data_IF_511232254712
#
_entry.id   IF_511232254712
#
_cell.length_a   1.000
_cell.length_b   1.000
_cell.length_c   1.000
_cell.angle_alpha   90.00
_cell.angle_beta   90.00
_cell.angle_gamma   90.00
#
_symmetry.space_group_name_H-M   'P 1'
#
loop_
_entity.id
_entity.type
_entity.pdbx_description
1 polymer ?
#
# COMPACT_ATOMS: atom_id res chain seq x y z
N UNK A 1 -11.04 54.88 -12.77
CA UNK A 1 -10.42 54.00 -11.40
C UNK A 1 -11.40 52.50 -11.36
N UNK A 2 -11.29 51.56 -12.02
CA UNK A 2 -11.74 50.54 -12.43
C UNK A 2 -11.63 49.70 -11.08
N UNK A 3 -12.28 49.58 -9.83
CA UNK A 3 -12.55 48.73 -8.82
C UNK A 3 -12.85 47.32 -9.30
N UNK A 4 -11.70 46.72 -9.87
CA UNK A 4 -11.65 45.03 -9.77
C UNK A 4 -12.22 44.66 -8.37
N UNK A 5 -13.85 44.03 -8.14
CA UNK A 5 -13.76 42.90 -6.94
C UNK A 5 -13.84 41.97 -7.67
N UNK A 6 -12.77 41.17 -6.74
CA UNK A 6 -12.91 39.75 -7.17
C UNK A 6 -13.85 38.96 -6.17
N UNK A 7 -14.73 38.56 -6.81
CA UNK A 7 -16.10 38.09 -6.44
C UNK A 7 -15.66 36.39 -6.45
N UNK A 8 -14.73 36.22 -5.51
CA UNK A 8 -14.61 34.51 -5.94
C UNK A 8 -14.92 34.17 -4.06
N UNK A 9 -16.08 33.26 -4.10
CA UNK A 9 -15.94 31.76 -3.86
C UNK A 9 -15.19 30.86 -3.35
N UNK A 10 -15.48 29.89 -2.91
CA UNK A 10 -14.45 29.15 -2.13
C UNK A 10 -13.66 28.61 -3.03
N UNK A 11 -11.70 28.62 -2.25
CA UNK A 11 -10.78 27.97 -2.76
C UNK A 11 -10.26 26.73 -2.57
N UNK A 12 -10.00 25.87 -3.50
CA UNK A 12 -9.75 24.30 -3.18
C UNK A 12 -8.00 25.27 -2.99
N UNK A 13 -7.74 24.26 -2.20
CA UNK A 13 -5.82 23.70 -2.22
C UNK A 13 -5.56 23.27 -1.66
N UNK A 14 -3.97 22.59 -1.96
CA UNK A 14 -3.53 21.24 -1.74
C UNK A 14 -2.41 21.45 -0.68
N UNK A 15 -2.17 20.47 0.46
CA UNK A 15 -0.77 20.59 1.36
C UNK A 15 -0.40 19.21 1.25
N UNK A 16 0.71 18.94 1.82
CA UNK A 16 1.52 17.84 2.07
C UNK A 16 0.91 17.82 3.37
N UNK A 17 0.89 16.41 4.42
CA UNK A 17 0.61 16.39 5.22
C UNK A 17 1.84 15.99 6.35
N UNK A 18 2.12 16.28 6.96
CA UNK A 18 3.58 16.64 7.77
C UNK A 18 3.77 15.77 8.75
N UNK A 19 5.08 15.50 8.53
CA UNK A 19 6.07 14.35 9.48
C UNK A 19 5.25 14.66 11.38
N UNK A 20 4.48 14.15 11.86
CA UNK A 20 4.11 13.77 13.09
C UNK A 20 2.66 14.61 13.64
N UNK A 21 2.39 15.27 12.50
CA UNK A 21 0.84 15.81 12.25
C UNK A 21 0.27 14.68 12.89
N UNK A 22 -0.99 14.73 14.04
CA UNK A 22 -1.48 14.32 13.77
C UNK A 22 -2.98 15.05 14.31
N UNK A 23 -4.18 14.08 13.82
CA UNK A 23 -5.61 14.40 13.34
C UNK A 23 -6.05 15.08 13.83
N UNK A 24 -6.20 15.15 15.32
CA UNK A 24 -6.52 16.08 16.47
C UNK A 24 -6.06 16.99 16.59
N UNK A 25 -4.39 17.16 16.21
CA UNK A 25 -3.70 18.61 16.26
C UNK A 25 -4.36 19.30 14.96
N UNK A 26 -4.66 18.88 13.68
CA UNK A 26 -4.63 18.99 12.71
C UNK A 26 -5.99 19.71 12.48
N UNK A 27 -7.38 19.20 13.63
CA UNK A 27 -8.45 19.61 14.37
C UNK A 27 -8.47 21.00 14.40
N UNK A 28 -7.63 21.17 15.62
CA UNK A 28 -7.35 22.58 16.50
C UNK A 28 -6.34 23.31 15.68
N UNK A 29 -5.87 23.15 14.65
CA UNK A 29 -5.72 24.23 14.04
C UNK A 29 -6.34 24.55 12.90
N UNK A 30 -7.64 24.08 12.92
CA UNK A 30 -9.07 24.43 11.88
C UNK A 30 -9.77 25.17 13.00
N UNK A 31 -9.41 25.01 14.28
CA UNK A 31 -10.71 25.41 15.07
C UNK A 31 -11.84 24.78 15.29
N UNK A 32 -11.62 23.34 15.40
CA UNK A 32 -12.75 22.16 14.83
C UNK A 32 -12.84 21.64 16.27
N UNK A 33 -14.23 21.03 16.58
CA UNK A 33 -13.85 20.29 17.80
C UNK A 33 -13.84 18.83 17.77
N UNK A 34 -13.40 18.39 18.84
CA UNK A 34 -12.18 17.04 18.80
C UNK A 34 -13.32 15.98 18.58
N UNK A 35 -14.35 16.19 19.49
CA UNK A 35 -15.80 15.57 19.68
C UNK A 35 -16.42 14.63 18.75
N UNK A 36 -16.08 15.45 17.42
CA UNK A 36 -16.37 14.48 16.20
C UNK A 36 -16.21 13.40 15.81
N UNK A 37 -14.55 13.19 16.88
CA UNK A 37 -13.66 11.89 17.42
C UNK A 37 -14.52 10.34 18.19
N UNK A 38 -15.45 10.89 18.79
CA UNK A 38 -16.33 10.45 19.95
C UNK A 38 -17.31 9.79 19.16
N UNK A 39 -17.72 10.39 17.85
CA UNK A 39 -19.27 9.94 17.03
C UNK A 39 -18.91 8.75 16.23
N UNK A 40 -17.22 8.66 15.83
CA UNK A 40 -16.61 7.64 14.79
C UNK A 40 -16.78 6.20 15.84
N UNK A 41 -16.60 5.02 15.10
CA UNK A 41 -16.38 3.73 15.51
C UNK A 41 -14.78 3.64 15.84
N UNK A 42 -14.26 2.36 16.57
CA UNK A 42 -12.77 1.90 16.48
C UNK A 42 -12.49 1.75 15.44
N UNK A 43 -12.83 1.46 14.28
CA UNK A 43 -12.13 1.08 13.18
C UNK A 43 -11.95 2.32 12.40
N UNK A 44 -12.91 3.25 12.39
CA UNK A 44 -12.65 4.27 11.57
C UNK A 44 -11.80 5.30 12.54
N UNK A 45 -11.64 5.32 13.87
CA UNK A 45 -10.42 6.28 14.34
C UNK A 45 -9.23 5.60 14.56
N UNK A 46 -8.95 3.97 13.95
CA UNK A 46 -7.67 3.35 13.91
C UNK A 46 -7.53 3.46 12.38
N UNK A 47 -8.49 4.09 11.51
CA UNK A 47 -7.99 4.66 10.26
C UNK A 47 -7.79 5.98 10.09
N UNK A 48 -8.15 6.80 10.82
CA UNK A 48 -7.78 8.30 10.89
C UNK A 48 -6.46 8.43 11.01
N UNK A 49 -6.15 7.60 12.23
CA UNK A 49 -4.44 7.10 12.70
C UNK A 49 -3.47 6.36 11.73
N UNK A 50 -3.98 6.07 10.88
CA UNK A 50 -3.28 5.71 9.41
C UNK A 50 -2.93 6.57 8.54
N UNK A 51 -3.62 8.06 8.81
CA UNK A 51 -3.00 8.95 7.60
C UNK A 51 -1.62 9.08 7.80
N UNK A 52 -1.09 8.99 6.61
CA UNK A 52 0.39 8.91 6.30
C UNK A 52 0.98 10.19 5.95
N UNK A 53 2.50 10.70 6.73
CA UNK A 53 3.29 11.70 6.27
C UNK A 53 3.55 11.79 4.47
N UNK A 54 3.93 13.02 4.59
CA UNK A 54 4.24 12.74 2.78
C UNK A 54 2.65 12.71 1.93
N UNK A 55 1.87 12.38 2.07
CA UNK A 55 0.44 12.37 1.22
C UNK A 55 0.14 13.81 1.00
N UNK A 56 -0.22 14.18 -0.37
CA UNK A 56 -1.07 15.37 -0.62
C UNK A 56 -2.79 15.06 -0.37
N UNK A 57 -2.94 16.27 0.15
CA UNK A 57 -4.61 16.66 0.94
C UNK A 57 -5.05 17.16 0.17
N UNK A 58 -6.31 17.82 0.69
CA UNK A 58 -7.47 18.29 -0.32
C UNK A 58 -7.81 19.14 0.44
N UNK A 59 -8.12 20.93 0.83
CA UNK A 59 -8.86 21.30 1.16
C UNK A 59 -9.72 22.53 0.47
N UNK A 60 -10.82 22.43 1.17
CA UNK A 60 -11.91 23.45 0.37
C UNK A 60 -11.89 24.85 1.68
N UNK A 61 -11.88 25.87 1.20
CA UNK A 61 -11.78 27.00 2.27
C UNK A 61 -12.80 28.11 1.88
N UNK A 62 -13.81 28.45 2.75
CA UNK A 62 -14.41 29.48 2.10
C UNK A 62 -13.79 31.21 2.64
N UNK A 63 -14.04 31.88 1.68
CA UNK A 63 -13.77 33.06 1.69
C UNK A 63 -13.40 33.90 2.84
N UNK A 64 -13.66 33.83 4.12
CA UNK A 64 -13.48 33.93 5.54
C UNK A 64 -12.30 32.84 6.09
N UNK A 65 -11.78 32.08 5.14
CA UNK A 65 -11.09 31.26 6.00
C UNK A 65 -11.26 29.87 6.61
N UNK A 66 -13.05 29.69 6.92
CA UNK A 66 -13.30 28.67 7.33
C UNK A 66 -13.18 27.30 6.55
N UNK A 67 -12.58 26.14 6.94
CA UNK A 67 -12.58 25.16 6.38
C UNK A 67 -13.90 24.49 5.77
N UNK A 68 -14.57 24.28 4.82
CA UNK A 68 -15.97 23.57 4.28
C UNK A 68 -15.45 22.25 3.88
N UNK A 69 -14.06 21.70 4.00
CA UNK A 69 -14.17 20.17 3.73
C UNK A 69 -12.61 19.96 3.29
N UNK A 70 -11.83 18.59 3.88
CA UNK A 70 -10.83 18.08 3.20
C UNK A 70 -10.70 16.90 3.11
N UNK A 71 -9.82 16.81 2.23
CA UNK A 71 -9.93 14.83 1.77
C UNK A 71 -8.64 14.17 2.11
N UNK A 72 -8.54 13.76 2.99
CA UNK A 72 -7.28 13.28 3.54
C UNK A 72 -7.12 11.52 3.82
N UNK A 73 -5.89 11.28 2.82
CA UNK A 73 -5.46 9.63 2.59
C UNK A 73 -5.20 8.95 3.35
N UNK A 74 -5.86 7.89 3.29
CA UNK A 74 -5.60 6.75 4.14
C UNK A 74 -5.36 5.69 3.67
N UNK A 75 -3.71 6.05 3.44
CA UNK A 75 -3.51 4.63 2.09
C UNK A 75 -3.61 5.14 0.57
N UNK A 76 -3.62 4.03 0.01
CA UNK A 76 -4.04 4.14 -1.42
C UNK A 76 -4.83 4.29 -1.70
N UNK A 77 -6.15 3.47 -1.23
CA UNK A 77 -7.52 3.05 -0.84
C UNK A 77 -8.86 4.09 -0.60
N UNK A 78 -8.14 4.43 0.58
CA UNK A 78 -9.37 5.02 1.88
C UNK A 78 -9.26 6.30 1.59
N UNK A 79 -9.60 7.22 1.77
CA UNK A 79 -9.97 8.74 2.61
C UNK A 79 -10.48 8.87 4.09
N UNK A 80 -10.07 9.88 4.36
CA UNK A 80 -10.99 10.74 5.25
C UNK A 80 -11.49 12.21 4.91
N UNK A 81 -12.81 11.86 4.66
CA UNK A 81 -13.50 13.63 4.23
C UNK A 81 -14.29 13.95 5.51
N UNK A 82 -13.59 14.89 5.54
CA UNK A 82 -14.08 15.71 6.88
C UNK A 82 -14.67 17.01 6.22
N UNK A 83 -16.05 17.53 6.13
CA UNK A 83 -17.23 18.36 5.87
C UNK A 83 -17.90 19.47 7.39
N UNK A 84 -17.94 20.39 6.39
CA UNK A 84 -18.89 20.91 7.11
C UNK A 84 -20.32 21.26 7.09
N UNK A 85 -20.99 20.79 8.11
CA UNK A 85 -22.32 20.81 7.81
C UNK A 85 -23.40 22.18 8.64
N UNK A 86 -24.73 22.48 8.49
CA UNK A 86 -25.16 23.24 9.05
C UNK A 86 -25.32 23.33 10.46
N UNK A 87 -24.84 21.70 11.13
CA UNK A 87 -24.65 22.04 13.03
C UNK A 87 -23.26 21.52 12.98
N UNK A 88 -22.21 21.80 12.44
CA UNK A 88 -20.87 21.33 12.56
C UNK A 88 -19.89 20.76 11.76
N UNK A 89 -19.16 19.91 12.32
CA UNK A 89 -18.66 19.06 11.48
C UNK A 89 -18.85 17.81 11.16
N UNK A 90 -19.14 16.69 10.17
CA UNK A 90 -19.01 15.07 10.00
C UNK A 90 -17.65 14.41 9.59
N UNK A 91 -17.30 13.60 9.78
CA UNK A 91 -16.37 13.28 9.11
C UNK A 91 -16.63 11.48 9.01
N UNK A 92 -16.32 11.41 7.12
CA UNK A 92 -16.63 9.93 6.67
C UNK A 92 -15.69 9.36 5.99
N UNK A 93 -15.43 7.91 5.85
CA UNK A 93 -14.45 7.48 5.54
C UNK A 93 -14.64 7.02 4.02
N UNK A 94 -14.31 7.01 3.07
CA UNK A 94 -14.39 6.91 1.41
C UNK A 94 -13.89 6.12 0.83
N UNK A 95 -13.98 5.15 0.14
CA UNK A 95 -13.03 5.12 -0.92
C UNK A 95 -12.21 6.22 -1.98
N UNK A 96 -10.94 6.55 -1.95
CA UNK A 96 -10.41 7.23 -3.21
C UNK A 96 -11.03 6.92 -4.87
N UNK A 97 -11.21 7.96 -5.54
CA UNK A 97 -11.69 7.53 -6.80
C UNK A 97 -10.88 7.64 -7.04
N UNK A 98 -9.60 6.46 -8.05
CA UNK A 98 -8.91 6.34 -8.75
C UNK A 98 -9.11 5.49 -9.76
N UNK A 99 -8.29 6.33 -11.51
CA UNK A 99 -8.35 5.17 -12.32
C UNK A 99 -7.11 4.46 -12.41
N UNK A 100 -7.10 3.12 -13.00
CA UNK A 100 -6.09 1.88 -12.71
C UNK A 100 -6.15 1.29 -14.21
N UNK A 101 -4.78 1.76 -14.50
CA UNK A 101 -4.26 1.48 -16.05
C UNK A 101 -3.04 0.55 -15.57
N UNK A 102 -3.05 -0.34 -16.69
CA UNK A 102 -1.83 -1.17 -16.90
C UNK A 102 -0.78 -0.29 -17.74
N UNK A 103 0.04 -0.59 -18.02
CA UNK A 103 1.61 -0.03 -18.44
C UNK A 103 2.88 -1.18 -18.59
N UNK A 104 2.88 -1.06 -19.45
CA UNK A 104 4.09 -1.89 -20.38
C UNK A 104 5.22 -0.89 -20.95
N UNK A 105 6.12 -0.86 -19.93
CA UNK A 105 7.36 -0.62 -19.74
C UNK A 105 8.49 -1.12 -20.51
N UNK A 106 9.63 -1.29 -21.67
CA UNK A 106 9.81 -1.65 -22.13
C UNK A 106 11.42 -0.49 -22.76
N UNK A 107 13.02 -1.09 -22.19
CA UNK A 107 13.48 -0.09 -22.40
C UNK A 107 15.03 -0.92 -22.67
N UNK A 108 16.04 -0.18 -23.15
CA UNK A 108 17.81 -1.19 -23.04
C UNK A 108 17.94 -0.15 -22.00
N UNK A 109 18.83 -0.60 -21.20
CA UNK A 109 20.14 -0.31 -20.19
C UNK A 109 20.90 0.62 -20.91
N UNK A 110 21.14 1.45 -20.56
CA UNK A 110 21.69 2.66 -20.90
C UNK A 110 22.95 2.91 -19.44
N UNK A 111 22.94 3.02 -18.34
CA UNK A 111 23.57 3.71 -17.36
C UNK A 111 23.29 2.38 -16.15
N UNK A 112 22.28 2.18 -15.63
CA UNK A 112 21.66 1.17 -15.22
C UNK A 112 20.07 1.20 -14.97
N UNK A 113 20.05 -0.36 -14.65
CA UNK A 113 18.43 -0.58 -14.21
C UNK A 113 17.76 0.72 -13.36
N UNK A 114 17.65 0.38 -12.73
CA UNK A 114 17.60 1.58 -11.56
C UNK A 114 17.44 2.98 -12.42
N UNK A 115 18.18 3.51 -12.57
CA UNK A 115 18.15 4.18 -13.12
C UNK A 115 17.61 5.06 -14.80
N UNK A 116 17.98 3.88 -15.50
CA UNK A 116 16.71 4.02 -16.62
C UNK A 116 15.31 3.91 -16.59
N UNK A 117 14.97 3.22 -15.36
CA UNK A 117 14.03 3.38 -15.48
C UNK A 117 13.19 5.20 -14.62
N UNK A 118 13.87 5.38 -14.02
CA UNK A 118 13.42 6.92 -13.39
C UNK A 118 13.66 7.89 -14.46
N UNK A 119 14.34 7.92 -15.58
CA UNK A 119 14.49 8.65 -16.52
C UNK A 119 13.70 8.26 -17.30
N UNK A 120 13.70 7.13 -18.00
CA UNK A 120 12.91 7.19 -19.30
C UNK A 120 11.60 6.43 -19.06
N UNK A 121 11.14 6.17 -18.05
CA UNK A 121 9.89 5.66 -17.61
C UNK A 121 8.99 6.58 -16.98
N UNK A 122 9.79 7.51 -16.12
CA UNK A 122 9.96 8.70 -15.29
C UNK A 122 9.13 8.53 -13.98
N UNK A 123 9.58 6.77 -13.18
CA UNK A 123 8.60 6.28 -12.44
C UNK A 123 9.43 5.81 -11.39
N UNK A 124 10.23 6.26 -10.59
CA UNK A 124 10.86 6.19 -9.35
C UNK A 124 10.46 4.99 -7.96
N UNK A 125 9.02 5.08 -7.79
CA UNK A 125 8.46 4.30 -7.16
C UNK A 125 8.10 2.63 -7.99
N UNK A 126 8.74 2.64 -9.21
CA UNK A 126 8.27 1.42 -10.11
C UNK A 126 9.38 1.23 -10.18
N UNK A 127 10.76 1.87 -10.36
CA UNK A 127 12.45 1.42 -10.26
C UNK A 127 13.25 0.89 -9.17
N UNK A 128 12.36 1.32 -7.75
CA UNK A 128 12.45 0.53 -6.78
C UNK A 128 11.81 -1.05 -6.13
N UNK A 129 10.64 -0.91 -6.95
CA UNK A 129 9.77 -1.97 -7.13
C UNK A 129 10.31 -3.02 -7.54
N UNK A 130 10.80 -2.49 -9.25
CA UNK A 130 11.56 -3.70 -9.69
C UNK A 130 12.65 -4.30 -9.31
N UNK A 131 13.64 -3.34 -9.24
CA UNK A 131 14.62 -3.75 -8.29
C UNK A 131 14.86 -4.78 -7.17
N UNK A 132 13.49 -4.55 -6.40
CA UNK A 132 13.30 -5.52 -5.40
C UNK A 132 12.65 -6.79 -5.66
N UNK A 133 11.68 -6.77 -6.59
CA UNK A 133 11.17 -8.17 -6.80
C UNK A 133 12.56 -9.27 -7.73
N UNK A 134 13.13 -8.49 -8.03
CA UNK A 134 14.55 -9.46 -8.89
C UNK A 134 15.63 -9.37 -8.15
N UNK A 135 15.87 -8.83 -7.22
CA UNK A 135 17.11 -8.74 -6.37
C UNK A 135 17.79 -10.22 -6.06
N UNK A 136 16.48 -11.06 -5.88
CA UNK A 136 16.53 -12.62 -5.34
C UNK A 136 16.84 -13.63 -6.85
N UNK A 137 16.59 -13.08 -7.92
CA UNK A 137 16.89 -13.95 -8.92
C UNK A 137 17.40 -13.22 -10.21
N UNK A 138 18.31 -11.95 -9.98
CA UNK A 138 19.20 -11.17 -10.58
C UNK A 138 20.42 -10.75 -10.45
N UNK A 139 21.54 -11.15 -10.40
CA UNK A 139 22.68 -10.35 -10.22
C UNK A 139 23.08 -9.10 -10.83
N UNK A 140 22.42 -8.13 -10.29
CA UNK A 140 22.79 -6.53 -11.11
C UNK A 140 23.71 -6.28 -11.22
N UNK A 141 25.05 -6.41 -10.77
CA UNK A 141 26.28 -6.21 -11.03
C UNK A 141 26.75 -6.75 -12.57
N UNK A 142 25.81 -8.03 -13.31
CA UNK A 142 26.40 -8.56 -14.35
C UNK A 142 25.21 -7.87 -15.44
N UNK A 143 24.84 -6.90 -15.19
CA UNK A 143 23.75 -5.97 -16.43
C UNK A 143 24.83 -5.23 -17.01
N UNK A 144 25.03 -5.24 -18.55
CA UNK A 144 25.39 -4.34 -19.63
C UNK A 144 24.81 -3.24 -20.26
N UNK A 145 24.79 -2.58 -20.42
CA UNK A 145 24.70 -1.69 -22.07
C UNK A 145 24.01 -2.23 -23.25
N UNK A 146 22.76 -2.28 -23.24
CA UNK A 146 21.46 -2.66 -24.53
C UNK A 146 21.44 -4.22 -23.44
N UNK A 147 21.53 -4.39 -22.86
CA UNK A 147 20.62 -5.44 -21.76
C UNK A 147 18.44 -5.04 -21.61
N UNK A 148 17.91 -5.48 -22.11
CA UNK A 148 17.12 -5.51 -22.55
C UNK A 148 15.63 -5.60 -20.99
N UNK A 149 15.12 -4.86 -20.82
CA UNK A 149 13.94 -4.63 -19.77
C UNK A 149 12.32 -4.56 -20.22
N UNK A 150 11.58 -5.43 -19.84
CA UNK A 150 10.82 -5.47 -20.16
C UNK A 150 9.91 -5.46 -18.53
N UNK A 151 8.61 -4.78 -18.74
CA UNK A 151 7.83 -4.30 -17.17
C UNK A 151 6.33 -4.15 -17.56
N UNK A 152 5.38 -5.23 -17.24
CA UNK A 152 3.52 -5.19 -16.94
C UNK A 152 3.62 -5.23 -15.26
N UNK A 153 3.06 -3.35 -15.26
CA UNK A 153 2.69 -3.29 -14.32
C UNK A 153 1.03 -2.51 -14.45
N UNK A 154 0.72 -2.70 -13.01
CA UNK A 154 -0.88 -2.21 -12.77
C UNK A 154 -0.30 -0.73 -11.96
N UNK A 155 -0.86 0.80 -12.81
CA UNK A 155 -0.72 2.45 -11.57
C UNK A 155 -1.91 2.57 -11.27
N UNK A 156 -2.37 2.92 -10.10
CA UNK A 156 -3.17 3.62 -9.95
C UNK A 156 -3.12 5.17 -10.41
N UNK A 157 -4.02 6.40 -10.92
CA UNK A 157 -3.87 7.64 -11.23
C UNK A 157 -5.28 8.29 -10.55
N UNK A 158 -4.78 9.35 -9.97
CA UNK A 158 -5.62 10.05 -9.18
C UNK A 158 -4.79 11.50 -10.12
N UNK A 159 -6.18 12.49 -10.10
CA UNK A 159 -5.73 13.63 -11.05
C UNK A 159 -4.59 13.84 -11.35
N UNK A 160 -4.46 12.67 -12.44
CA UNK A 160 -3.01 12.73 -13.42
C UNK A 160 -1.97 12.60 -12.98
N UNK A 161 -1.73 12.04 -11.56
CA UNK A 161 -0.37 11.59 -10.78
C UNK A 161 -0.98 9.65 -10.08
N UNK A 162 0.23 9.32 -10.20
CA UNK A 162 0.47 8.25 -10.14
C UNK A 162 0.25 8.10 -8.41
N UNK A 163 -0.88 7.41 -7.75
CA UNK A 163 -1.20 6.99 -6.64
C UNK A 163 -0.49 5.16 -6.36
N UNK A 164 0.24 5.32 -4.46
CA UNK A 164 0.63 4.17 -4.42
C UNK A 164 1.89 3.69 -4.98
N UNK A 165 2.48 1.94 -4.73
CA UNK A 165 3.41 1.77 -6.00
C UNK A 165 2.59 1.12 -6.58
N UNK A 166 3.26 1.05 -7.92
CA UNK A 166 2.97 -0.21 -9.19
C UNK A 166 2.84 -1.49 -8.59
N UNK A 167 1.82 -1.67 -9.21
CA UNK A 167 1.99 -3.74 -9.07
C UNK A 167 1.91 -4.23 -10.36
N UNK A 168 3.59 -3.87 -9.74
CA UNK A 168 4.45 -6.01 -11.32
C UNK A 168 3.64 -6.36 -11.35
N UNK A 169 3.46 -7.37 -12.64
CA UNK A 169 2.26 -8.46 -13.03
C UNK A 169 3.48 -8.82 -13.40
N UNK A 170 4.58 -8.83 -14.27
CA UNK A 170 5.74 -9.38 -14.60
C UNK A 170 7.11 -8.44 -14.55
N UNK A 171 8.19 -8.67 -14.62
CA UNK A 171 9.25 -7.83 -14.78
C UNK A 171 10.10 -8.84 -15.10
N UNK A 172 10.96 -8.50 -16.46
CA UNK A 172 11.94 -9.45 -17.09
C UNK A 172 13.06 -8.31 -17.54
N UNK A 173 14.36 -8.75 -17.24
CA UNK A 173 15.27 -8.52 -17.94
C UNK A 173 16.69 -9.63 -17.76
N UNK A 174 17.36 -9.04 -19.33
CA UNK A 174 18.43 -9.62 -19.47
C UNK A 174 19.66 -9.72 -19.11
N UNK A 175 20.00 -10.30 -18.57
CA UNK A 175 21.52 -10.42 -18.11
C UNK A 175 22.23 -11.40 -18.28
N UNK A 176 23.52 -11.12 -18.68
CA UNK A 176 24.36 -12.17 -19.94
C UNK A 176 24.07 -13.02 -20.68
N UNK A 177 22.72 -12.81 -21.66
CA UNK A 177 21.87 -13.20 -22.95
C UNK A 177 21.39 -13.77 -22.67
N UNK A 178 21.03 -13.76 -20.78
CA UNK A 178 19.87 -14.76 -20.61
C UNK A 178 18.60 -13.72 -19.83
N UNK A 179 17.47 -13.96 -20.39
CA UNK A 179 15.83 -13.41 -20.15
C UNK A 179 15.83 -14.26 -18.78
N UNK A 180 15.76 -13.28 -17.43
CA UNK A 180 15.13 -13.63 -16.17
C UNK A 180 13.64 -13.33 -16.13
N UNK A 181 12.76 -13.94 -15.64
CA UNK A 181 11.70 -13.66 -15.63
C UNK A 181 11.21 -13.29 -13.76
N UNK A 182 10.38 -12.57 -13.84
CA UNK A 182 9.72 -12.63 -12.32
C UNK A 182 7.78 -12.57 -12.36
N UNK A 183 7.72 -13.02 -12.24
CA UNK A 183 5.69 -13.21 -11.85
C UNK A 183 5.48 -12.85 -10.71
N UNK A 184 4.01 -12.50 -10.86
CA UNK A 184 3.42 -12.20 -9.93
C UNK A 184 1.91 -13.13 -10.15
N UNK A 185 1.96 -13.59 -9.26
CA UNK A 185 1.07 -14.88 -8.64
C UNK A 185 -0.34 -14.39 -8.11
N UNK A 186 -1.40 -14.81 -7.67
CA UNK A 186 -3.05 -14.64 -7.26
C UNK A 186 -2.81 -14.36 -5.83
N UNK A 187 -1.79 -15.23 -5.39
CA UNK A 187 -1.83 -14.92 -3.63
C UNK A 187 -0.57 -13.77 -3.25
N UNK A 188 -0.55 -12.86 -4.42
CA UNK A 188 0.07 -11.53 -4.46
C UNK A 188 1.91 -11.98 -3.81
N UNK A 189 2.34 -12.93 -4.53
CA UNK A 189 3.67 -13.25 -4.12
C UNK A 189 4.12 -13.30 -5.56
N UNK A 190 5.48 -13.63 -5.53
CA UNK A 190 6.35 -13.36 -6.83
C UNK A 190 7.19 -14.84 -6.71
N UNK A 191 7.03 -15.23 -8.20
CA UNK A 191 7.57 -16.82 -8.57
C UNK A 191 8.85 -16.38 -9.88
N UNK A 192 9.84 -16.93 -9.84
CA UNK A 192 10.81 -17.48 -10.57
C UNK A 192 9.96 -18.18 -11.63
N UNK A 193 10.73 -18.36 -13.34
CA UNK A 193 10.15 -19.49 -14.06
C UNK A 193 10.07 -20.47 -13.98
N UNK A 194 10.97 -21.28 -12.86
CA UNK A 194 10.69 -22.81 -12.07
C UNK A 194 9.10 -22.72 -11.48
N UNK A 195 8.87 -21.86 -10.86
CA UNK A 195 7.60 -21.64 -9.86
C UNK A 195 8.31 -21.65 -8.09
N UNK A 196 9.35 -21.04 -8.53
CA UNK A 196 9.82 -21.20 -6.78
C UNK A 196 9.86 -19.52 -6.53
N UNK A 197 9.50 -19.39 -5.22
CA UNK A 197 8.89 -18.43 -4.38
C UNK A 197 10.27 -17.67 -4.31
N UNK A 198 10.42 -16.14 -4.79
CA UNK A 198 11.55 -15.20 -4.46
C UNK A 198 11.51 -14.48 -3.77
N UNK A 199 10.20 -13.70 -3.23
CA UNK A 199 9.92 -12.91 -1.73
C UNK A 199 9.93 -14.07 -0.42
N UNK A 200 11.15 -14.99 -0.12
CA UNK A 200 10.72 -15.94 1.30
C UNK A 200 9.70 -15.12 2.62
N UNK A 201 8.95 -15.73 2.81
CA UNK A 201 8.05 -15.72 3.97
C UNK A 201 8.75 -14.88 4.98
N UNK A 202 8.83 -13.92 5.52
CA UNK A 202 9.79 -13.96 6.98
C UNK A 202 9.19 -13.63 8.67
N UNK A 203 7.16 -13.46 8.33
CA UNK A 203 6.98 -13.00 9.20
C UNK A 203 6.42 -14.91 10.22
N UNK A 204 6.23 -14.53 10.82
CA UNK A 204 6.07 -15.84 12.36
C UNK A 204 4.68 -14.89 12.58
N UNK A 205 3.62 -16.05 13.59
CA UNK A 205 2.34 -15.18 14.17
C UNK A 205 2.84 -14.73 15.63
N UNK A 206 2.39 -13.26 15.64
CA UNK A 206 2.58 -12.29 16.78
C UNK A 206 2.72 -12.91 17.89
N UNK A 207 1.30 -13.96 18.35
CA UNK A 207 1.21 -14.40 19.53
C UNK A 207 1.00 -16.02 19.64
N UNK A 208 1.10 -16.36 20.30
CA UNK A 208 1.10 -18.02 20.55
C UNK A 208 -0.07 -18.42 21.13
N UNK A 209 -0.85 -19.62 20.45
CA UNK A 209 -2.06 -20.21 20.98
C UNK A 209 -3.28 -19.44 21.37
N UNK A 210 -3.66 -18.59 19.55
CA UNK A 210 -4.77 -17.46 20.63
C UNK A 210 -5.71 -17.59 19.12
N UNK A 211 -7.05 -17.42 19.27
CA UNK A 211 -8.60 -16.96 18.19
C UNK A 211 -8.49 -15.88 17.64
N UNK A 212 -8.03 -15.75 16.34
CA UNK A 212 -8.82 -14.53 15.63
C UNK A 212 -9.91 -13.86 15.80
N UNK A 213 -10.47 -13.38 16.70
CA UNK A 213 -11.69 -12.54 16.83
C UNK A 213 -12.23 -11.84 15.55
N UNK A 214 -11.12 -10.78 15.08
CA UNK A 214 -11.65 -10.19 14.00
C UNK A 214 -11.00 -10.58 12.63
N UNK A 215 -11.56 -10.67 11.07
CA UNK A 215 -10.07 -10.57 9.81
C UNK A 215 -10.06 -9.15 9.65
N UNK A 216 -8.75 -9.54 8.71
CA UNK A 216 -8.80 -8.27 7.78
C UNK A 216 -9.77 -8.40 6.68
N UNK A 217 -10.24 -7.08 6.00
CA UNK A 217 -10.87 -7.00 5.48
C UNK A 217 -10.91 -5.25 4.65
N UNK A 218 -11.12 -5.38 3.26
CA UNK A 218 -10.99 -3.72 2.86
C UNK A 218 -12.93 -3.27 2.83
N UNK A 219 -13.08 -4.43 2.63
CA UNK A 219 -14.77 -4.19 2.75
C UNK A 219 -15.65 -4.95 3.30
N UNK A 220 -16.47 -4.76 4.69
CA UNK A 220 -17.02 -5.37 5.28
C UNK A 220 -18.19 -4.63 5.85
N UNK A 221 -19.72 -5.05 4.92
CA UNK A 221 -20.89 -4.20 5.60
C UNK A 221 -21.04 -4.24 7.36
N UNK A 222 -21.34 -3.25 7.43
CA UNK A 222 -21.42 -3.22 9.44
C UNK A 222 -23.14 -2.90 9.02
N UNK A 223 -24.23 -3.66 9.30
CA UNK A 223 -25.51 -4.00 9.16
C UNK A 223 -26.24 -2.77 10.13
N UNK A 224 -25.70 -2.44 11.47
CA UNK A 224 -26.34 -1.49 12.11
C UNK A 224 -26.18 0.17 11.62
N UNK A 225 -24.54 0.27 10.93
CA UNK A 225 -24.23 1.69 10.47
C UNK A 225 -24.56 1.50 8.64
N UNK A 226 -25.33 0.48 8.36
CA UNK A 226 -25.48 0.10 6.66
C UNK A 226 -24.78 1.02 5.96
N UNK A 227 -23.09 0.62 6.12
CA UNK A 227 -22.16 0.74 5.09
C UNK A 227 -20.87 -0.09 5.40
N UNK A 228 -20.11 0.36 4.52
CA UNK A 228 -19.03 -0.25 4.28
C UNK A 228 -18.19 -0.18 4.97
N UNK A 229 -16.80 -1.00 5.61
CA UNK A 229 -16.05 -0.38 6.80
C UNK A 229 -14.59 -1.20 6.40
N UNK A 230 -13.48 -0.80 6.35
CA UNK A 230 -12.45 -1.66 6.38
C UNK A 230 -12.12 -2.03 7.95
N UNK A 231 -11.54 -3.39 7.63
CA UNK A 231 -10.61 -3.06 9.27
C UNK A 231 -8.87 -3.66 8.73
N UNK A 232 -8.51 -2.66 8.30
CA UNK A 232 -6.69 -2.96 8.11
C UNK A 232 -5.42 -3.65 8.82
N UNK A 233 -5.97 -4.46 9.73
CA UNK A 233 -5.51 -5.75 10.20
C UNK A 233 -6.15 -7.23 11.23
N UNK A 234 -5.65 -8.02 11.70
CA UNK A 234 -6.25 -9.43 12.03
C UNK A 234 -6.07 -8.75 13.58
N UNK A 235 -7.44 -9.26 14.25
CA UNK A 235 -7.51 -8.95 15.64
C UNK A 235 -7.03 -10.58 16.43
N UNK A 236 -6.32 -10.69 17.30
CA UNK A 236 -6.50 -11.77 18.14
C UNK A 236 -6.77 -11.30 19.74
N UNK A 237 -8.18 -12.24 20.02
CA UNK A 237 -7.95 -12.18 21.56
C UNK A 237 -7.22 -12.74 22.26
N UNK A 238 -6.67 -12.32 23.06
CA UNK A 238 -5.47 -12.72 24.47
C UNK A 238 -5.73 -11.97 25.72
N UNK A 239 -5.47 -12.69 26.45
CA UNK A 239 -5.83 -12.38 28.15
C UNK A 239 -4.49 -11.09 28.00
N UNK A 240 -4.61 -10.39 28.72
CA UNK A 240 -3.82 -8.78 29.22
C UNK A 240 -2.99 -9.57 30.17
N UNK A 241 -1.61 -8.67 29.01
CA UNK A 241 -0.23 -9.09 29.93
C UNK A 241 0.32 -10.38 28.92
N UNK A 242 -0.60 -10.93 27.58
CA UNK A 242 0.42 -12.42 27.09
C UNK A 242 1.21 -11.46 26.17
N UNK A 243 2.81 -12.29 26.22
CA UNK A 243 3.75 -11.52 25.38
C UNK A 243 3.29 -11.70 24.01
N UNK A 244 3.81 -10.47 23.32
CA UNK A 244 3.67 -9.88 21.94
C UNK A 244 5.16 -10.05 21.46
N UNK A 245 5.14 -10.96 20.23
CA UNK A 245 6.45 -11.33 19.21
C UNK A 245 6.40 -10.36 17.93
N UNK A 246 7.59 -9.93 17.81
CA UNK A 246 7.94 -9.44 16.56
C UNK A 246 7.45 -10.82 15.53
N UNK A 247 6.70 -10.33 14.50
CA UNK A 247 6.96 -11.23 13.93
C UNK A 247 7.97 -11.44 12.58
N UNK A 248 9.08 -10.32 12.65
CA UNK A 248 9.95 -10.75 11.73
C UNK A 248 11.35 -9.62 12.33
N UNK A 249 12.77 -9.94 11.52
CA UNK A 249 13.37 -9.51 11.95
C UNK A 249 12.87 -7.56 11.17
N UNK A 250 13.38 -6.64 12.06
CA UNK A 250 13.60 -5.25 11.67
C UNK A 250 13.73 -4.62 12.52
N UNK A 251 13.57 -3.13 12.05
CA UNK A 251 13.67 -1.78 13.33
C UNK A 251 12.71 -1.08 13.76
N UNK A 252 11.87 -1.07 15.19
CA UNK A 252 11.06 -0.30 15.44
C UNK A 252 11.34 1.33 15.37
N UNK A 253 10.19 2.20 14.16
CA UNK A 253 9.85 2.48 13.52
C UNK A 253 9.00 3.92 14.14
N UNK A 254 7.89 3.44 15.36
CA UNK A 254 7.26 3.68 16.42
C UNK A 254 7.23 2.70 17.78
N UNK A 255 7.42 3.79 18.71
CA UNK A 255 6.82 3.28 19.67
C UNK A 255 5.82 4.35 20.48
N UNK A 256 4.60 4.02 20.74
CA UNK A 256 4.15 4.94 21.86
C UNK A 256 2.67 5.05 21.95
N UNK A 257 2.08 5.71 22.18
CA UNK A 257 0.63 6.52 21.70
C UNK A 257 0.07 6.89 20.49
N UNK A 258 -0.90 6.51 19.99
CA UNK A 258 -1.31 6.68 19.48
C UNK A 258 -2.66 6.32 18.92
N UNK A 259 -3.27 7.46 18.66
CA UNK A 259 -5.18 7.75 18.87
C UNK A 259 -6.10 6.43 19.41
N UNK A 260 -6.48 5.94 18.19
CA UNK A 260 -7.41 4.86 18.39
C UNK A 260 -6.96 3.53 18.90
N UNK A 261 -5.45 3.50 18.15
CA UNK A 261 -5.26 1.88 18.69
C UNK A 261 -3.91 2.04 20.03
N UNK A 262 -3.80 3.58 21.45
CA UNK A 262 -3.71 3.46 21.76
C UNK A 262 -2.14 3.22 22.14
N UNK A 263 -1.46 1.97 22.91
CA UNK A 263 -0.35 1.68 22.69
C UNK A 263 0.09 1.08 21.45
N UNK A 264 1.32 1.33 20.64
CA UNK A 264 1.57 0.53 19.52
C UNK A 264 3.01 0.55 19.77
N UNK A 265 3.73 -0.29 18.91
CA UNK A 265 4.64 -0.62 17.96
C UNK A 265 4.39 -0.89 16.94
N UNK A 266 5.56 -0.02 15.82
CA UNK A 266 5.63 -0.32 14.58
C UNK A 266 7.00 -0.68 13.97
N UNK A 267 7.00 -1.91 13.31
CA UNK A 267 8.35 -2.14 13.19
C UNK A 267 8.63 -2.53 11.54
N UNK A 268 9.88 -1.59 10.89
CA UNK A 268 9.93 -1.17 9.91
C UNK A 268 10.76 -2.58 9.85
N UNK A 269 10.88 -3.80 7.97
CA UNK A 269 10.95 -4.62 7.71
C UNK A 269 11.70 -4.27 6.57
N UNK A 270 12.72 -5.33 5.93
CA UNK A 270 13.06 -5.69 4.37
C UNK A 270 11.96 -5.87 3.78
N UNK A 271 12.32 -4.85 2.05
CA UNK A 271 11.32 -5.24 1.43
C UNK A 271 9.87 -4.40 1.43
N UNK A 272 10.54 -2.99 2.35
CA UNK A 272 9.35 -2.16 2.37
C UNK A 272 7.73 -2.43 3.02
N UNK A 273 8.10 -3.83 3.91
CA UNK A 273 6.75 -4.51 5.19
C UNK A 273 7.14 -3.51 6.24
N UNK A 274 5.69 -2.98 6.81
CA UNK A 274 5.44 -2.75 8.30
C UNK A 274 4.64 -3.69 8.91
N UNK A 275 5.03 -3.54 10.50
CA UNK A 275 4.11 -4.47 10.88
C UNK A 275 3.45 -3.63 11.91
N UNK A 276 2.22 -3.61 12.63
CA UNK A 276 1.77 -2.70 13.57
C UNK A 276 1.13 -3.51 14.60
N UNK A 277 1.71 -3.50 15.99
CA UNK A 277 1.10 -4.03 17.17
C UNK A 277 0.17 -3.17 18.13
N UNK A 278 -1.12 -3.38 17.90
CA UNK A 278 -1.87 -2.09 19.09
C UNK A 278 -2.27 -2.52 20.15
N UNK A 279 -3.11 -1.93 20.92
CA UNK A 279 -3.50 -1.86 22.50
C UNK A 279 -2.61 -2.76 23.68
N UNK A 280 -1.35 -2.65 23.25
CA UNK A 280 -0.30 -2.83 23.81
C UNK A 280 -0.82 -2.11 25.20
N UNK A 281 -0.43 -3.60 26.64
CA UNK A 281 -0.63 -2.88 28.44
C UNK A 281 0.50 -1.67 28.07
N UNK A 282 1.61 -2.52 27.91
CA UNK A 282 2.71 -2.39 27.91
C UNK A 282 3.63 -2.61 26.90
N UNK A 283 4.78 -1.59 26.44
CA UNK A 283 5.69 -1.82 25.31
C UNK A 283 6.94 -1.90 25.94
N UNK A 284 7.64 -2.75 25.01
CA UNK A 284 8.95 -3.34 25.48
C UNK A 284 10.35 -2.55 24.37
N UNK A 285 9.67 -2.50 23.22
CA UNK A 285 10.50 -1.96 22.35
C UNK A 285 10.60 -0.65 22.34
N UNK A 286 11.57 -0.34 22.00
CA UNK A 286 11.91 1.19 21.46
C UNK A 286 12.16 1.78 20.36
N UNK A 287 11.56 2.85 20.04
CA UNK A 287 12.10 3.50 18.60
C UNK A 287 13.26 3.82 18.65
N UNK A 288 14.37 3.03 17.15
CA UNK A 288 15.16 2.86 16.85
C UNK A 288 16.04 1.86 17.10
N UNK A 289 15.32 1.12 17.59
CA UNK A 289 15.95 -0.12 18.50
C UNK A 289 15.65 -1.06 17.31
N UNK A 290 16.97 -2.04 16.96
CA UNK A 290 17.04 -3.38 16.23
C UNK A 290 16.07 -4.73 16.78
N UNK A 291 15.05 -5.25 16.17
CA UNK A 291 14.76 -6.67 16.46
C UNK A 291 14.59 -7.77 16.19
N UNK A 292 14.66 -9.29 16.75
CA UNK A 292 15.05 -10.05 15.87
C UNK A 292 13.30 -10.61 15.89
N UNK A 293 12.81 -11.41 14.98
CA UNK A 293 12.02 -12.40 14.42
C UNK A 293 11.72 -13.06 16.11
N UNK A 294 10.57 -13.09 16.45
CA UNK A 294 9.88 -13.94 17.91
C UNK A 294 10.50 -13.11 19.27
N UNK A 295 11.29 -12.07 18.93
CA UNK A 295 11.54 -11.23 20.48
C UNK A 295 10.57 -10.59 20.90
N UNK A 296 10.33 -10.54 22.30
CA UNK A 296 8.65 -9.88 22.91
C UNK A 296 9.27 -8.63 22.87
N UNK A 297 8.40 -7.58 22.36
CA UNK A 297 7.90 -6.13 21.83
C UNK A 297 7.54 -5.73 22.63
N UNK A 298 6.38 -6.48 23.47
CA UNK A 298 5.33 -5.75 24.46
C UNK A 298 4.40 -6.66 25.03
N UNK A 299 3.34 -6.42 25.14
CA UNK A 299 2.44 -7.16 25.93
C UNK A 299 0.68 -6.88 25.71
N UNK A 300 0.36 -7.69 25.65
CA UNK A 300 -1.31 -7.49 24.99
C UNK A 300 -2.17 -6.73 26.21
N UNK A 301 -2.78 -5.87 25.99
CA UNK A 301 -3.90 -4.98 26.66
C UNK A 301 -5.30 -4.49 25.62
N UNK A 302 -5.68 -3.31 26.26
CA UNK A 302 -7.19 -3.23 25.84
C UNK A 302 -6.82 -1.60 26.33
N UNK A 303 -5.66 -0.86 25.62
CA UNK A 303 -5.46 0.67 25.69
C UNK A 303 -6.18 1.26 24.26
N UNK A 304 -6.52 2.34 24.27
CA UNK A 304 -6.62 3.12 22.68
C UNK A 304 -8.62 2.78 23.19
N UNK A 305 -8.80 2.79 21.46
CA UNK A 305 -10.17 2.57 21.74
C UNK A 305 -10.58 1.17 21.07
N UNK A 306 -11.03 0.07 22.29
CA UNK A 306 -10.85 -1.56 22.50
C UNK A 306 -12.18 -1.78 23.44
N UNK A 307 -12.54 -2.92 22.53
CA UNK A 307 -13.87 -3.37 23.54
C UNK A 307 -13.48 -4.18 24.50
N UNK A 308 -12.02 -4.92 24.69
CA UNK A 308 -12.01 -5.91 25.59
C UNK A 308 -10.49 -6.03 25.32
N UNK A 309 -9.54 -7.14 26.30
CA UNK A 309 -8.10 -7.44 25.50
C UNK A 309 -7.89 -8.26 24.20
N UNK A 310 -7.06 -7.44 23.41
CA UNK A 310 -6.52 -8.36 22.25
C UNK A 310 -5.64 -7.27 21.65
N UNK A 311 -4.79 -8.39 20.63
CA UNK A 311 -3.66 -7.61 19.51
C UNK A 311 -4.62 -6.96 18.43
N UNK A 312 -4.68 -5.90 18.13
CA UNK A 312 -4.81 -5.42 17.02
C UNK A 312 -3.46 -5.81 16.19
N UNK A 313 -3.19 -6.53 14.87
CA UNK A 313 -1.87 -6.87 14.31
C UNK A 313 -2.57 -6.52 12.49
N UNK A 314 -1.42 -5.35 12.35
CA UNK A 314 -1.50 -4.52 10.97
C UNK A 314 -0.45 -5.37 10.43
N UNK A 315 -0.39 -5.22 9.18
CA UNK A 315 0.64 -5.46 7.97
C UNK A 315 0.55 -4.60 6.61
N UNK A 316 1.50 -3.65 6.62
CA UNK A 316 1.92 -2.97 5.33
C UNK A 316 2.88 -3.42 4.48
N UNK A 317 2.53 -3.14 3.31
CA UNK A 317 3.69 -3.34 1.99
C UNK A 317 3.39 -2.20 1.29
N UNK A 318 4.46 -0.98 1.45
CA UNK A 318 4.45 0.32 1.01
C UNK A 318 3.88 1.31 1.17
N UNK A 319 3.31 1.14 2.20
CA UNK A 319 1.43 2.01 2.72
C UNK A 319 0.73 1.10 2.79
N UNK A 320 0.34 0.51 1.64
CA UNK A 320 -0.03 -0.17 1.76
C UNK A 320 -1.16 -1.59 2.66
N UNK A 321 -2.66 -1.50 3.45
CA UNK A 321 -2.46 -2.51 4.42
C UNK A 321 -3.06 -3.32 3.35
N UNK A 322 -2.40 -4.99 3.67
CA UNK A 322 -2.54 -6.16 3.25
C UNK A 322 -2.67 -7.16 4.48
N UNK A 323 -3.47 -8.55 4.14
CA UNK A 323 -3.65 -9.12 5.08
C UNK A 323 -2.47 -10.04 5.59
N UNK A 324 -2.23 -9.53 6.98
CA UNK A 324 -1.51 -10.38 7.88
C UNK A 324 -1.16 -12.21 7.64
N UNK A 325 -2.50 -12.32 7.67
CA UNK A 325 -2.58 -13.91 7.38
C UNK A 325 -2.32 -15.30 5.22
N UNK A 326 -2.02 -14.37 5.04
CA UNK A 326 -1.91 -14.14 3.69
C UNK A 326 0.00 -14.44 4.18
N UNK A 327 0.83 -13.94 5.12
CA UNK A 327 2.10 -13.64 4.82
C UNK A 327 3.08 -14.56 6.09
N UNK A 328 2.09 -14.63 6.82
CA UNK A 328 2.12 -15.28 7.60
C UNK A 328 2.30 -17.05 7.64
N UNK A 329 3.16 -18.05 7.69
CA UNK A 329 3.52 -19.43 7.09
C UNK A 329 2.70 -20.22 8.14
N UNK A 330 1.92 -21.14 7.91
CA UNK A 330 2.26 -22.27 7.66
C UNK A 330 2.65 -23.02 6.53
N UNK A 331 3.53 -23.78 7.35
CA UNK A 331 4.63 -24.83 5.78
C UNK A 331 4.84 -24.40 4.91
N UNK A 332 6.05 -24.99 4.16
CA UNK A 332 7.13 -24.81 3.27
C UNK A 332 7.06 -25.08 1.76
N UNK A 333 5.60 -25.57 1.58
CA UNK A 333 5.74 -26.18 0.23
C UNK A 333 5.71 -24.94 -1.09
N UNK A 334 6.13 -25.79 -2.41
CA UNK A 334 6.00 -24.58 -3.36
C UNK A 334 4.63 -24.74 -3.95
N UNK A 335 4.04 -24.28 -5.14
CA UNK A 335 3.13 -24.36 -5.75
C UNK A 335 2.50 -25.60 -6.16
N UNK A 336 1.14 -25.91 -5.52
CA UNK A 336 0.67 -27.33 -5.99
C UNK A 336 -0.68 -27.35 -6.75
N UNK A 337 -1.46 -28.20 -7.15
CA UNK A 337 -2.77 -27.87 -7.56
C UNK A 337 -2.95 -27.10 -8.54
N UNK A 338 -4.30 -26.29 -8.17
CA UNK A 338 -4.84 -25.31 -9.13
C UNK A 338 -3.67 -24.30 -8.80
N UNK A 339 -3.27 -24.07 -7.83
CA UNK A 339 -2.02 -22.82 -7.58
C UNK A 339 -0.79 -22.66 -8.80
N UNK A 340 -0.72 -24.61 -9.19
CA UNK A 340 0.77 -24.33 -9.72
C UNK A 340 -0.19 -24.36 -11.63
N UNK A 341 -1.14 -24.65 -11.83
CA UNK A 341 -1.51 -24.73 -13.05
C UNK A 341 -2.07 -22.52 -13.14
N UNK A 342 -2.67 -22.22 -12.26
CA UNK A 342 -2.86 -20.99 -12.09
C UNK A 342 -1.36 -19.77 -12.71
N UNK A 343 -0.66 -20.36 -12.17
CA UNK A 343 1.17 -19.93 -12.33
C UNK A 343 1.44 -20.01 -13.81
N UNK A 344 1.27 -21.84 -13.61
CA UNK A 344 1.68 -21.85 -15.05
C UNK A 344 1.22 -21.14 -16.62
N UNK A 345 -0.02 -21.06 -16.55
CA UNK A 345 -1.32 -20.00 -17.46
C UNK A 345 -0.67 -18.61 -17.38
N UNK A 346 -0.23 -18.07 -16.09
CA UNK A 346 0.12 -16.42 -16.27
C UNK A 346 1.36 -16.80 -16.75
N UNK A 347 2.49 -17.16 -16.66
CA UNK A 347 4.19 -17.24 -16.89
C UNK A 347 3.69 -17.23 -18.87
N UNK A 348 3.18 -18.72 -19.42
CA UNK A 348 2.82 -19.42 -20.42
C UNK A 348 1.99 -17.58 -21.32
N UNK A 349 1.43 -16.88 -20.77
CA UNK A 349 0.36 -15.86 -21.34
C UNK A 349 1.61 -14.93 -21.10
N UNK A 350 1.95 -13.98 -19.83
CA UNK A 350 3.39 -13.15 -19.88
C UNK A 350 4.33 -12.99 -20.80
N UNK A 351 4.56 -14.63 -20.67
CA UNK A 351 6.16 -14.71 -21.70
C UNK A 351 6.01 -14.49 -22.95
N UNK A 352 4.60 -15.12 -23.39
CA UNK A 352 4.26 -14.95 -25.03
C UNK A 352 4.28 -13.32 -25.36
N UNK A 353 3.75 -12.38 -24.70
CA UNK A 353 3.28 -11.10 -24.99
C UNK A 353 4.70 -10.16 -24.47
N UNK A 354 5.42 -10.60 -23.71
CA UNK A 354 6.84 -10.23 -23.56
C UNK A 354 7.82 -10.42 -24.96
N UNK A 355 8.10 -11.47 -25.43
CA UNK A 355 8.74 -12.46 -26.56
C UNK A 355 7.88 -11.45 -27.62
N UNK A 356 7.02 -11.30 -27.73
CA UNK A 356 6.18 -10.68 -28.87
C UNK A 356 6.55 -9.24 -29.28
N UNK A 357 6.53 -8.50 -28.03
CA UNK A 357 7.03 -6.82 -27.94
C UNK A 357 8.57 -7.17 -28.27
N UNK A 358 9.16 -7.73 -28.30
CA UNK A 358 10.55 -7.43 -28.72
C UNK A 358 10.54 -8.21 -29.94
N UNK A 359 10.08 -9.00 -30.69
CA UNK A 359 10.44 -9.17 -32.10
C UNK A 359 9.57 -8.78 -32.56
N UNK A 360 8.52 -7.61 -32.57
CA UNK A 360 7.81 -6.59 -33.30
C UNK A 360 8.32 -5.30 -33.14
N UNK A 361 9.59 -5.37 -32.24
CA UNK A 361 9.74 -3.99 -31.78
C UNK A 361 9.21 -3.06 -31.35
N UNK A 362 8.20 -3.30 -30.19
CA UNK A 362 7.10 -2.62 -30.14
C UNK A 362 7.39 -1.39 -28.69
N UNK A 363 7.43 -0.17 -28.69
CA UNK A 363 7.59 0.93 -27.98
C UNK A 363 7.09 0.32 -26.30
N UNK A 364 7.58 1.19 -25.45
CA UNK A 364 6.71 1.46 -24.55
C UNK A 364 5.09 1.78 -24.56
N UNK A 365 4.34 1.61 -23.93
CA UNK A 365 2.36 1.76 -23.76
C UNK A 365 1.87 1.65 -22.64
N UNK A 366 1.19 2.84 -22.69
CA UNK A 366 0.31 2.71 -21.51
C UNK A 366 -1.49 2.46 -21.91
N UNK A 367 -1.90 1.39 -21.17
CA UNK A 367 -3.50 0.77 -21.38
C UNK A 367 -4.25 1.43 -20.55
N UNK A 368 -4.96 3.11 -20.43
CA UNK A 368 -5.98 3.59 -19.94
C UNK A 368 -6.85 3.00 -20.18
N UNK A 369 -7.93 2.75 -19.20
CA UNK A 369 -9.03 2.30 -19.00
C UNK A 369 -9.92 2.97 -18.62
N UNK A 370 -10.25 4.41 -19.20
CA UNK A 370 -11.36 5.26 -18.59
C UNK A 370 -11.73 6.32 -20.09
N UNK A 371 -10.72 6.74 -20.77
CA UNK A 371 -10.66 7.34 -21.79
C UNK A 371 -10.33 6.54 -23.16
N UNK A 372 -10.08 5.51 -23.30
CA UNK A 372 -9.68 4.44 -24.38
C UNK A 372 -8.49 5.23 -25.20
N UNK A 373 -7.95 6.23 -25.12
CA UNK A 373 -6.71 6.65 -25.47
C UNK A 373 -5.30 6.03 -25.22
N UNK A 374 -5.23 5.10 -25.56
CA UNK A 374 -3.61 4.42 -26.39
C UNK A 374 -2.74 5.52 -26.48
N UNK A 375 -2.12 5.95 -26.58
CA UNK A 375 -0.78 6.51 -27.12
C UNK A 375 -0.87 6.15 -28.32
N UNK A 376 -1.30 4.93 -29.38
CA UNK A 376 -1.47 4.19 -30.17
C UNK A 376 -2.85 3.12 -30.30
N UNK A 377 -4.13 3.60 -30.74
CA UNK A 377 -5.11 3.01 -31.00
C UNK A 377 -4.68 1.37 -31.28
N UNK A 378 -4.21 1.16 -32.51
CA UNK A 378 -3.64 -0.57 -32.90
C UNK A 378 -3.16 -1.14 -31.82
N UNK A 379 -2.81 -0.51 -30.48
CA UNK A 379 -1.78 -1.25 -29.57
C UNK A 379 -2.74 -1.78 -28.48
N UNK A 380 -4.07 -1.16 -28.11
CA UNK A 380 -5.09 -1.74 -27.62
C UNK A 380 -5.83 -2.67 -27.71
N UNK A 381 -6.24 -2.97 -28.95
CA UNK A 381 -6.82 -3.99 -29.60
C UNK A 381 -5.74 -5.36 -30.04
N UNK A 382 -4.60 -4.77 -29.96
CA UNK A 382 -3.62 -5.78 -30.06
C UNK A 382 -3.15 -6.59 -28.84
N UNK A 383 -3.69 -6.22 -27.46
CA UNK A 383 -3.06 -6.47 -25.91
C UNK A 383 -4.56 -7.50 -25.66
N UNK A 384 -5.49 -7.00 -26.44
CA UNK A 384 -7.11 -7.18 -26.13
C UNK A 384 -6.82 -8.70 -26.47
N UNK A 385 -6.34 -9.02 -27.81
CA UNK A 385 -6.51 -10.31 -28.41
C UNK A 385 -5.68 -10.88 -27.49
N UNK A 386 -4.62 -10.94 -26.76
CA UNK A 386 -4.17 -11.57 -26.38
C UNK A 386 -4.42 -11.61 -25.05
N UNK A 387 -5.37 -11.86 -25.03
CA UNK A 387 -6.39 -11.94 -23.19
C UNK A 387 -6.35 -10.69 -22.27
N UNK A 388 -5.43 -9.36 -22.47
CA UNK A 388 -4.99 -8.66 -21.52
C UNK A 388 -6.23 -7.81 -20.72
#
# INVERSE_FOLDING_TARGET
MVFSVFTFAAKVQYSIWDKGLGFEQYLQEHNISQEILENLDKDDLKLIDEIGYNHRYFELIASNGVLLQTLLPIGDELQAHLFRTHTGYKIEILPISYQKDTHVAVLEVDKSPHSDIVTKVKNKRLSTEFTRVLKHSVDFRGIQKKDKIAIVYDQKMRLGQPLGVPDIKVAMIESHGKKNYVFKHTDAKYYNEQGEVLIQKYMRKPIKHVRITSHFTNRRFHPVLKRWKAHHGTDFGAKRGTPILAAADGKVIFSGWKGGYGKVTKIQHNDGYVTLYAHQSRLKAKKGSSVKAGQIIGYVGSTGRSTGPHLHFGLYKNGRAINPMRMVKFSKEGLTGQGKKAFLNRKKKYTKIINKIFEDNIPSYVWNTVNEVSVLPSMKTYYQNRGW
#
